data_IF_790721172975
#
_entry.id   IF_790721172975
#
_cell.length_a   1.000
_cell.length_b   1.000
_cell.length_c   1.000
_cell.angle_alpha   90.00
_cell.angle_beta   90.00
_cell.angle_gamma   90.00
#
_symmetry.space_group_name_H-M   'P 1'
#
loop_
_entity.id
_entity.type
_entity.pdbx_description
1 polymer ?
#
# COMPACT_ATOMS: atom_id res chain seq x y z
N UNK A 1 -6.51 -12.21 21.38
CA UNK A 1 -6.46 -10.95 20.41
C UNK A 1 -6.41 -11.20 19.11
N UNK A 2 -7.07 -12.35 18.65
CA UNK A 2 -7.09 -12.20 17.28
C UNK A 2 -8.14 -11.96 16.44
N UNK A 3 -7.71 -10.40 16.59
CA UNK A 3 -8.60 -9.85 15.32
C UNK A 3 -8.76 -10.34 13.98
N UNK A 4 -10.23 -11.01 13.87
CA UNK A 4 -10.22 -11.74 12.81
C UNK A 4 -9.59 -11.51 10.89
N UNK A 5 -8.65 -12.10 10.79
CA UNK A 5 -8.26 -11.40 9.40
C UNK A 5 -9.08 -10.66 8.34
N UNK A 6 -10.36 -11.28 8.00
CA UNK A 6 -11.20 -10.50 7.14
C UNK A 6 -11.42 -8.58 7.36
N UNK A 7 -11.60 -8.30 8.76
CA UNK A 7 -11.95 -7.29 8.93
C UNK A 7 -10.62 -6.32 8.69
N UNK A 8 -9.59 -6.54 9.06
CA UNK A 8 -8.37 -5.54 8.89
C UNK A 8 -7.83 -5.71 7.49
N UNK A 9 -8.45 -6.61 6.13
CA UNK A 9 -8.21 -6.68 5.22
C UNK A 9 -9.55 -5.91 4.58
N UNK A 10 -10.47 -5.76 4.87
CA UNK A 10 -11.50 -4.86 4.43
C UNK A 10 -11.18 -3.15 4.64
N UNK A 11 -10.26 -3.29 5.79
CA UNK A 11 -10.15 -1.98 5.90
C UNK A 11 -9.08 -1.29 5.28
N UNK A 12 -8.15 -2.10 5.06
CA UNK A 12 -6.50 -1.91 3.98
C UNK A 12 -7.35 -1.62 2.82
N UNK A 13 -8.06 -2.67 2.13
CA UNK A 13 -8.66 -2.17 0.83
C UNK A 13 -9.45 -1.40 0.42
N UNK A 14 -10.76 -0.88 1.77
CA UNK A 14 -11.14 0.35 2.08
C UNK A 14 -10.31 1.83 1.56
N UNK A 15 -9.36 1.66 2.46
CA UNK A 15 -8.38 2.83 2.89
C UNK A 15 -7.57 2.97 1.44
N UNK A 16 -7.41 1.61 0.65
CA UNK A 16 -6.58 1.95 -0.97
C UNK A 16 -7.55 2.65 -1.97
N UNK A 17 -9.07 2.48 -1.72
CA UNK A 17 -10.21 3.08 -2.29
C UNK A 17 -9.89 4.28 -2.35
N UNK A 18 -10.10 4.96 -0.67
CA UNK A 18 -10.24 6.30 -1.42
C UNK A 18 -8.46 6.92 -1.57
N UNK A 19 -7.89 6.39 -1.82
CA UNK A 19 -6.28 6.65 -2.21
C UNK A 19 -6.66 6.72 -3.51
N UNK A 20 -6.89 6.04 -4.16
CA UNK A 20 -7.58 5.57 -5.50
C UNK A 20 -8.38 7.01 -6.17
N UNK A 21 -9.26 7.10 -5.48
CA UNK A 21 -10.63 8.07 -5.66
C UNK A 21 -9.78 9.25 -5.60
N UNK A 22 -9.16 9.61 -4.61
CA UNK A 22 -8.72 11.18 -4.34
C UNK A 22 -7.37 11.32 -5.55
N UNK A 23 -6.67 10.11 -6.26
CA UNK A 23 -6.06 10.09 -7.76
C UNK A 23 -6.68 10.98 -7.90
N UNK A 24 -8.16 10.02 -8.75
CA UNK A 24 -8.66 10.26 -9.97
C UNK A 24 -9.47 11.42 -9.58
N UNK A 25 -9.83 12.16 -8.73
CA UNK A 25 -10.37 13.36 -8.14
C UNK A 25 -9.71 14.82 -8.65
N UNK A 26 -8.02 14.46 -7.93
CA UNK A 26 -7.19 15.35 -8.00
C UNK A 26 -6.87 15.94 -9.96
N UNK A 27 -6.53 14.37 -10.71
CA UNK A 27 -6.04 14.54 -11.32
C UNK A 27 -7.32 14.86 -12.58
N UNK A 28 -8.57 14.81 -12.01
CA UNK A 28 -10.13 14.70 -13.09
C UNK A 28 -10.75 16.61 -12.90
N UNK A 29 -9.93 17.03 -11.73
CA UNK A 29 -10.34 18.28 -11.18
C UNK A 29 -10.77 19.55 -12.32
N UNK A 30 -9.73 19.49 -12.71
CA UNK A 30 -9.76 20.47 -14.28
C UNK A 30 -11.10 20.02 -15.41
N UNK A 31 -11.09 19.05 -15.00
CA UNK A 31 -12.81 18.60 -15.78
C UNK A 31 -13.70 18.53 -15.84
N UNK A 32 -13.63 18.52 -14.75
CA UNK A 32 -15.33 18.79 -13.64
C UNK A 32 -15.56 19.70 -13.66
N UNK A 33 -14.08 20.98 -13.26
CA UNK A 33 -15.04 22.07 -13.31
C UNK A 33 -14.88 22.91 -14.75
N UNK A 34 -14.70 22.29 -15.37
CA UNK A 34 -14.69 22.99 -17.21
C UNK A 34 -16.54 22.13 -17.04
N UNK A 35 -16.60 21.13 -17.65
CA UNK A 35 -17.58 20.56 -18.18
C UNK A 35 -19.08 20.34 -17.34
N UNK A 36 -18.54 20.83 -15.67
CA UNK A 36 -19.98 20.96 -14.83
C UNK A 36 -21.20 19.74 -14.74
N UNK A 37 -21.32 18.84 -15.69
CA UNK A 37 -22.25 17.83 -15.99
C UNK A 37 -21.37 16.51 -15.08
N UNK A 38 -20.87 16.02 -14.76
CA UNK A 38 -20.14 14.40 -14.17
C UNK A 38 -19.49 15.08 -12.84
N UNK A 39 -19.99 15.95 -12.33
CA UNK A 39 -19.76 16.97 -10.70
C UNK A 39 -20.61 15.38 -9.78
N UNK A 40 -21.65 15.12 -10.16
CA UNK A 40 -22.53 13.89 -9.32
C UNK A 40 -21.90 12.71 -9.24
N UNK A 41 -21.31 12.00 -10.05
CA UNK A 41 -20.38 10.89 -10.00
C UNK A 41 -19.11 10.64 -9.39
N UNK A 42 -18.16 11.69 -10.19
CA UNK A 42 -16.88 11.33 -9.27
C UNK A 42 -16.84 12.09 -7.61
N UNK A 43 -17.53 12.61 -7.59
CA UNK A 43 -17.47 13.17 -5.71
C UNK A 43 -18.58 11.98 -4.87
N UNK A 44 -19.98 11.38 -5.91
CA UNK A 44 -20.61 10.46 -5.52
C UNK A 44 -19.86 9.27 -5.34
N UNK A 45 -18.45 8.31 -5.65
CA UNK A 45 -17.46 7.36 -5.75
C UNK A 45 -16.54 7.99 -4.57
N UNK A 46 -16.34 8.93 -4.29
CA UNK A 46 -15.40 9.77 -3.63
C UNK A 46 -16.14 9.08 -1.78
N UNK A 47 -17.34 9.88 -1.62
CA UNK A 47 -18.19 10.06 -0.62
C UNK A 47 -18.62 8.34 -0.81
N UNK A 48 -18.79 7.47 -1.51
CA UNK A 48 -19.01 6.41 -1.33
C UNK A 48 -17.73 5.73 -0.63
N UNK A 49 -16.55 6.09 -1.38
CA UNK A 49 -15.22 5.58 -0.75
C UNK A 49 -15.14 5.67 0.77
N UNK A 50 -15.23 6.85 0.89
CA UNK A 50 -15.70 7.15 2.22
C UNK A 50 -16.43 6.66 3.38
N UNK A 51 -17.41 6.48 2.92
CA UNK A 51 -18.48 5.70 3.68
C UNK A 51 -18.46 4.56 4.12
N UNK A 52 -18.17 3.42 3.00
CA UNK A 52 -17.33 2.22 2.64
C UNK A 52 -16.22 1.75 4.14
N UNK A 53 -15.50 3.01 3.58
CA UNK A 53 -14.15 2.91 4.72
C UNK A 53 -14.63 3.50 6.67
N UNK A 54 -15.38 4.21 6.58
CA UNK A 54 -16.05 4.62 8.11
C UNK A 54 -16.57 3.70 8.43
N UNK A 55 -17.56 2.79 7.35
CA UNK A 55 -18.37 1.43 8.38
C UNK A 55 -17.61 0.07 8.39
N UNK A 56 -16.49 0.26 7.20
CA UNK A 56 -14.98 -0.96 7.65
C UNK A 56 -14.54 -0.62 9.24
N UNK A 57 -14.46 0.50 9.21
CA UNK A 57 -13.48 1.22 10.47
C UNK A 57 -14.07 1.01 11.60
N UNK A 58 -15.75 1.46 11.05
CA UNK A 58 -16.41 0.75 12.34
C UNK A 58 -16.74 -0.25 12.74
N UNK A 59 -16.88 -1.16 12.15
CA UNK A 59 -17.11 -2.66 12.12
C UNK A 59 -15.57 -3.21 12.51
N UNK A 60 -14.54 -3.13 12.09
CA UNK A 60 -13.37 -3.21 12.96
C UNK A 60 -13.27 -2.82 14.32
N UNK A 61 -13.79 -1.68 14.76
CA UNK A 61 -13.33 -0.95 16.02
C UNK A 61 -14.75 -1.69 17.04
N UNK A 62 -16.13 -2.16 16.51
CA UNK A 62 -16.83 -2.95 17.69
C UNK A 62 -16.46 -4.37 17.87
N UNK A 63 -15.94 -5.00 17.00
CA UNK A 63 -15.08 -6.34 16.82
C UNK A 63 -13.87 -6.55 18.01
N UNK A 64 -13.15 -5.18 17.59
CA UNK A 64 -11.96 -5.01 18.51
C UNK A 64 -12.33 -4.52 19.92
N UNK A 65 -13.11 -3.60 20.41
CA UNK A 65 -13.24 -2.59 21.35
C UNK A 65 -13.28 -3.53 22.92
N UNK A 66 -14.28 -4.53 22.42
CA UNK A 66 -14.00 -5.28 24.30
C UNK A 66 -12.82 -5.90 24.55
N UNK A 67 -12.35 -6.50 23.44
CA UNK A 67 -10.89 -6.98 23.67
C UNK A 67 -10.02 -5.96 24.27
N UNK A 68 -9.69 -5.18 23.26
CA UNK A 68 -8.93 -3.71 23.27
C UNK A 68 -8.96 -2.79 24.62
N UNK A 69 -10.33 -2.95 24.89
CA UNK A 69 -10.32 -2.21 26.27
C UNK A 69 -10.12 -2.78 27.62
N UNK A 70 -10.12 -4.08 27.75
CA UNK A 70 -10.32 -4.74 28.66
C UNK A 70 -8.59 -5.22 28.85
N UNK A 71 -8.18 -5.25 27.73
CA UNK A 71 -6.75 -5.46 27.58
C UNK A 71 -5.82 -4.37 27.94
N UNK A 72 -6.61 -2.99 27.87
CA UNK A 72 -5.52 -1.67 28.02
C UNK A 72 -5.94 -1.35 29.30
N UNK A 73 -7.26 -1.97 30.05
CA UNK A 73 -7.15 -1.71 31.03
C UNK A 73 -6.52 -2.69 31.95
N UNK A 74 -6.63 -3.80 32.03
CA UNK A 74 -5.81 -4.71 32.99
C UNK A 74 -3.92 -4.40 32.03
N UNK A 75 -3.48 -3.83 31.36
CA UNK A 75 -2.26 -3.50 31.31
C UNK A 75 -1.89 -2.32 31.54
N UNK A 76 -2.89 -1.81 31.88
CA UNK A 76 -2.46 -0.25 32.43
C UNK A 76 -1.88 -0.32 34.00
N UNK A 77 -0.75 0.65 34.54
CA UNK A 77 0.10 0.85 35.27
C UNK A 77 -0.55 0.89 36.58
N UNK A 78 -1.95 1.30 36.67
CA UNK A 78 -3.05 1.29 38.39
C UNK A 78 -3.38 -0.10 38.11
N UNK A 79 -3.89 -0.62 36.97
CA UNK A 79 -4.59 -2.32 37.25
C UNK A 79 -3.31 -3.08 37.97
N UNK A 80 -2.04 -3.15 37.26
CA UNK A 80 -0.79 -4.10 37.96
C UNK A 80 -0.42 -3.63 39.47
N UNK A 81 -0.63 -2.13 39.49
CA UNK A 81 -0.04 -1.51 41.22
C UNK A 81 -1.55 -2.33 42.25
N UNK A 82 -2.83 -1.98 41.65
CA UNK A 82 -3.92 -2.55 41.98
C UNK A 82 -3.89 -4.14 42.74
N UNK A 83 -3.37 -4.97 41.69
CA UNK A 83 -3.88 -6.50 41.66
C UNK A 83 -2.20 -6.32 42.36
N UNK A 84 -1.10 -6.26 42.27
CA UNK A 84 0.27 -6.35 43.06
C UNK A 84 0.17 -6.26 44.70
N UNK A 85 -0.45 -4.99 44.71
CA UNK A 85 -1.06 -4.45 45.97
C UNK A 85 -1.92 -5.48 46.40
N UNK A 86 -3.12 -5.93 46.11
CA UNK A 86 -4.11 -6.75 47.11
C UNK A 86 -3.79 -7.91 47.25
N UNK A 87 -2.77 -8.94 46.37
CA UNK A 87 -2.15 -9.99 46.28
C UNK A 87 -1.58 -10.26 47.56
N UNK A 88 -0.43 -8.95 47.41
CA UNK A 88 1.00 -8.64 48.45
C UNK A 88 0.90 -8.30 49.50
N UNK A 89 -0.49 -7.63 49.75
CA UNK A 89 -1.05 -7.36 51.13
C UNK A 89 -1.86 -8.79 51.62
N UNK A 90 -2.47 -9.48 51.01
CA UNK A 90 -3.15 -10.58 51.74
C UNK A 90 -1.99 -11.82 51.81
N UNK A 91 -1.14 -11.74 51.01
CA UNK A 91 0.56 -13.18 51.40
C UNK A 91 0.83 -12.16 52.97
N UNK A 92 0.77 -10.33 52.64
CA UNK A 92 1.63 -10.11 54.48
C UNK A 92 0.49 -10.95 55.28
N UNK A 93 -0.70 -10.23 55.58
CA UNK A 93 -1.53 -10.83 56.24
C UNK A 93 -1.65 -12.24 56.84
N UNK A 94 -1.37 -13.15 55.61
CA UNK A 94 -0.92 -14.92 55.86
C UNK A 94 0.48 -15.10 56.53
N UNK A 95 1.35 -14.12 56.61
CA UNK A 95 2.73 -14.50 57.49
C UNK A 95 3.46 -15.04 56.23
N UNK A 96 3.50 -14.83 55.07
CA UNK A 96 4.33 -15.56 53.91
C UNK A 96 5.49 -14.52 53.65
N UNK A 97 4.98 -13.32 53.65
CA UNK A 97 6.01 -12.15 53.46
C UNK A 97 5.88 -11.10 54.30
N UNK A 98 7.24 -10.28 53.96
CA UNK A 98 6.96 -8.97 54.85
C UNK A 98 6.66 -7.61 54.12
N UNK A 99 5.85 -6.77 54.76
CA UNK A 99 5.59 -5.29 54.09
C UNK A 99 6.71 -4.92 53.34
N UNK A 100 8.26 -4.82 54.02
CA UNK A 100 9.54 -4.58 53.39
C UNK A 100 10.33 -5.19 52.02
N UNK A 101 9.57 -6.74 52.11
CA UNK A 101 9.90 -7.55 51.08
C UNK A 101 8.52 -7.34 49.66
N UNK A 102 7.14 -6.86 50.12
CA UNK A 102 6.81 -6.19 48.99
C UNK A 102 7.16 -4.82 48.12
N UNK A 103 8.06 -3.87 48.86
CA UNK A 103 8.13 -2.83 48.29
C UNK A 103 8.57 -2.99 46.96
N UNK A 104 9.79 -3.90 46.61
CA UNK A 104 10.74 -3.61 45.91
C UNK A 104 9.59 -4.19 44.58
N UNK A 105 8.85 -5.38 44.82
CA UNK A 105 7.78 -5.67 43.79
C UNK A 105 6.81 -4.44 42.77
N UNK A 106 6.20 -3.32 43.98
CA UNK A 106 5.18 -2.56 43.91
C UNK A 106 6.15 -1.47 43.15
N UNK A 107 7.39 -1.29 43.39
CA UNK A 107 8.23 -0.53 42.20
C UNK A 107 8.49 -0.71 40.69
N UNK A 108 9.54 -2.38 40.70
CA UNK A 108 9.28 -3.03 39.77
C UNK A 108 8.29 -3.47 38.81
N UNK A 109 7.08 -3.41 39.82
CA UNK A 109 5.70 -3.98 38.80
C UNK A 109 5.20 -2.94 38.12
N UNK A 110 5.19 -1.63 38.51
CA UNK A 110 4.57 -0.39 37.75
C UNK A 110 5.65 -0.18 36.20
N UNK A 111 7.10 -0.83 36.03
CA UNK A 111 7.91 -0.32 35.28
C UNK A 111 7.48 -1.74 34.34
N UNK A 112 7.02 -2.43 34.46
CA UNK A 112 6.31 -4.28 33.20
C UNK A 112 5.84 -3.57 32.05
N UNK A 113 4.54 -3.04 32.13
CA UNK A 113 4.13 -2.59 30.95
C UNK A 113 4.48 -1.55 30.15
N UNK A 114 5.41 -0.34 30.65
CA UNK A 114 5.95 -0.09 29.71
C UNK A 114 6.97 -0.84 29.42
N UNK A 115 8.06 -1.52 29.64
CA UNK A 115 8.86 -2.70 28.39
C UNK A 115 8.09 -3.22 28.15
N UNK A 116 7.44 -4.14 28.29
CA UNK A 116 6.65 -5.20 27.90
C UNK A 116 5.83 -4.38 26.83
N UNK A 117 5.03 -3.27 26.73
CA UNK A 117 4.25 -3.02 26.04
C UNK A 117 4.73 -2.73 24.39
N UNK A 118 5.68 -2.49 24.17
CA UNK A 118 6.43 -2.18 22.66
C UNK A 118 6.79 -3.48 22.01
N UNK A 119 7.02 -4.40 22.84
CA UNK A 119 7.30 -5.87 22.33
C UNK A 119 6.04 -6.64 21.96
N UNK A 120 5.09 -6.52 23.07
CA UNK A 120 3.27 -6.63 22.31
C UNK A 120 3.16 -6.12 21.12
N UNK A 121 3.36 -4.41 20.65
CA UNK A 121 3.02 -3.62 19.50
C UNK A 121 3.87 -3.94 18.72
N UNK A 122 5.44 -4.63 18.39
CA UNK A 122 6.47 -4.55 17.58
C UNK A 122 5.59 -5.34 16.27
N UNK A 123 4.83 -6.47 16.46
CA UNK A 123 4.24 -7.27 15.52
C UNK A 123 3.39 -6.45 14.60
N UNK A 124 3.08 -5.58 14.55
CA UNK A 124 2.51 -4.84 13.72
C UNK A 124 3.80 -4.44 12.75
N UNK A 125 4.46 -3.50 12.89
CA UNK A 125 5.95 -2.50 12.73
C UNK A 125 6.74 -3.55 11.73
N UNK A 126 6.34 -4.60 11.94
CA UNK A 126 7.49 -6.15 11.78
C UNK A 126 6.62 -6.69 10.58
N UNK A 127 5.54 -6.63 10.61
CA UNK A 127 4.60 -7.01 9.79
C UNK A 127 4.17 -5.94 7.97
N UNK A 128 4.77 -4.86 8.25
CA UNK A 128 4.57 -3.53 7.75
C UNK A 128 6.02 -3.45 7.01
N UNK A 129 7.04 -3.92 7.86
CA UNK A 129 8.35 -3.82 7.19
C UNK A 129 8.50 -5.28 6.24
N UNK A 130 8.07 -6.08 6.23
CA UNK A 130 7.71 -7.05 5.62
C UNK A 130 7.05 -7.25 4.50
N UNK A 131 6.03 -6.35 4.18
CA UNK A 131 4.93 -6.02 2.85
C UNK A 131 6.31 -4.96 1.91
N UNK A 132 6.76 -4.31 3.02
CA UNK A 132 7.44 -2.98 2.34
C UNK A 132 8.69 -3.91 1.26
N UNK A 133 9.34 -5.05 2.16
CA UNK A 133 10.85 -5.74 1.69
C UNK A 133 9.90 -6.41 0.60
N UNK A 134 8.60 -6.73 0.36
CA UNK A 134 8.12 -7.94 -0.71
C UNK A 134 7.66 -6.89 -1.77
N UNK A 135 7.37 -5.27 -1.65
CA UNK A 135 7.64 -5.01 -2.82
C UNK A 135 8.69 -4.16 -3.78
N UNK A 136 9.53 -4.35 -2.73
CA UNK A 136 11.09 -4.01 -3.16
C UNK A 136 11.04 -4.79 -3.89
N UNK A 137 11.44 -6.41 -3.24
CA UNK A 137 11.92 -7.31 -4.24
C UNK A 137 11.10 -7.78 -5.53
N UNK A 138 10.31 -7.23 -4.95
CA UNK A 138 9.02 -7.72 -6.54
C UNK A 138 9.33 -6.79 -7.41
N UNK A 139 9.86 -5.68 -7.16
CA UNK A 139 10.72 -4.68 -8.86
C UNK A 139 12.21 -5.14 -8.80
N UNK A 140 12.88 -5.62 -7.88
CA UNK A 140 14.44 -5.86 -8.03
C UNK A 140 13.75 -7.08 -9.15
N UNK A 141 13.29 -7.85 -9.00
CA UNK A 141 12.75 -8.98 -9.78
C UNK A 141 12.14 -9.55 -10.99
N UNK A 142 12.15 -7.72 -10.94
CA UNK A 142 11.41 -7.84 -12.56
C UNK A 142 12.77 -7.94 -13.87
N UNK A 143 12.27 -8.86 -14.83
CA UNK A 143 13.43 -9.59 -15.57
C UNK A 143 13.74 -7.68 -16.30
N UNK A 144 14.98 -7.79 -16.90
CA UNK A 144 15.44 -6.72 -17.75
C UNK A 144 15.15 -6.78 -18.80
N UNK A 145 15.16 -5.92 -19.93
CA UNK A 145 14.83 -5.90 -21.25
C UNK A 145 15.91 -6.83 -21.79
N UNK A 146 15.58 -7.58 -22.99
CA UNK A 146 16.38 -8.72 -23.34
C UNK A 146 17.63 -7.96 -24.31
N UNK A 147 19.26 -8.17 -23.96
CA UNK A 147 19.78 -7.38 -24.47
C UNK A 147 20.47 -8.30 -25.20
N UNK A 148 21.15 -8.12 -26.64
CA UNK A 148 21.54 -9.00 -27.67
C UNK A 148 23.15 -9.36 -26.79
N UNK A 149 23.39 -10.58 -27.36
CA UNK A 149 24.38 -11.09 -26.77
C UNK A 149 25.94 -10.69 -27.42
N UNK A 150 25.46 -10.05 -28.98
CA UNK A 150 26.58 -9.65 -29.60
C UNK A 150 25.92 -8.09 -29.62
N UNK A 151 26.02 -6.86 -29.07
CA UNK A 151 25.54 -5.70 -29.21
C UNK A 151 26.55 -4.81 -30.62
N UNK A 152 25.43 -5.03 -31.49
CA UNK A 152 26.25 -4.17 -32.65
C UNK A 152 25.85 -2.43 -32.89
N UNK A 153 26.85 -1.89 -33.35
CA UNK A 153 26.92 -0.61 -33.32
C UNK A 153 25.85 -0.21 -34.67
N UNK A 154 25.15 0.20 -34.47
CA UNK A 154 24.15 0.74 -36.28
C UNK A 154 24.77 1.45 -37.18
N UNK A 155 24.93 0.99 -38.38
CA UNK A 155 25.38 2.08 -39.45
C UNK A 155 25.03 2.61 -39.91
N UNK A 156 24.87 3.96 -40.05
CA UNK A 156 24.47 4.91 -40.67
C UNK A 156 22.98 5.61 -39.40
N UNK A 157 22.37 6.37 -40.39
CA UNK A 157 21.07 7.14 -39.54
C UNK A 157 19.72 6.74 -40.18
N UNK A 158 19.69 5.20 -40.84
CA UNK A 158 18.55 4.99 -41.35
C UNK A 158 17.45 4.28 -40.44
N UNK A 159 16.16 4.02 -40.30
CA UNK A 159 15.40 3.82 -39.37
C UNK A 159 14.79 2.29 -40.22
N UNK A 160 14.90 1.22 -40.29
CA UNK A 160 13.38 0.57 -40.67
C UNK A 160 12.81 -0.29 -39.65
N UNK A 161 11.39 -0.51 -40.34
CA UNK A 161 10.39 -1.48 -39.29
C UNK A 161 10.19 -2.40 -40.69
N UNK A 162 10.73 -3.54 -39.74
CA UNK A 162 9.65 -5.03 -40.79
C UNK A 162 9.46 -5.44 -39.87
N UNK A 163 7.85 -5.77 -40.36
CA UNK A 163 6.58 -6.53 -40.11
C UNK A 163 6.67 -6.81 -38.34
N UNK A 164 6.39 -5.18 -37.98
CA UNK A 164 6.73 -4.92 -36.65
C UNK A 164 5.05 -5.23 -35.97
N UNK A 165 5.04 -5.87 -34.81
CA UNK A 165 3.67 -5.75 -34.24
C UNK A 165 3.63 -5.50 -32.79
N UNK A 166 2.65 -4.63 -32.12
CA UNK A 166 3.19 -4.32 -30.85
C UNK A 166 1.64 -4.35 -29.86
N UNK A 167 1.42 -4.46 -28.73
CA UNK A 167 0.76 -4.62 -27.69
C UNK A 167 0.95 -4.05 -26.36
N UNK A 168 0.32 -3.38 -25.72
CA UNK A 168 0.89 -2.73 -24.34
C UNK A 168 0.55 -3.84 -23.61
N UNK A 169 -0.63 -4.73 -23.37
CA UNK A 169 -1.49 -5.19 -22.53
C UNK A 169 -1.22 -6.80 -23.01
N UNK A 170 -0.41 -7.31 -24.50
CA UNK A 170 -0.40 -8.79 -24.87
C UNK A 170 -1.38 -9.16 -24.99
N UNK A 171 -2.68 -8.27 -25.46
CA UNK A 171 -4.42 -9.07 -25.79
C UNK A 171 -4.41 -8.10 -26.88
N UNK A 172 -4.24 -6.96 -27.47
CA UNK A 172 -4.80 -5.70 -28.23
C UNK A 172 -3.53 -5.00 -29.36
N UNK A 173 -3.31 -5.92 -30.07
CA UNK A 173 -2.31 -4.72 -30.71
C UNK A 173 -2.59 -3.38 -31.36
N UNK A 174 -1.66 -2.69 -30.98
CA UNK A 174 -1.69 -1.14 -30.98
C UNK A 174 -1.07 -1.08 -32.16
N UNK A 175 -0.20 -1.91 -32.94
CA UNK A 175 0.40 -2.04 -34.03
C UNK A 175 0.35 -3.47 -34.61
N UNK A 176 0.21 -3.48 -36.02
CA UNK A 176 0.11 -4.66 -36.66
C UNK A 176 0.73 -5.09 -37.84
N UNK A 177 1.89 -5.45 -38.04
CA UNK A 177 2.86 -6.14 -39.28
C UNK A 177 2.93 -4.78 -39.99
N UNK A 178 3.78 -3.53 -39.58
CA UNK A 178 4.09 -2.70 -39.95
C UNK A 178 5.62 -2.52 -40.76
N UNK A 179 5.60 -2.34 -41.98
CA UNK A 179 6.73 -2.26 -42.74
C UNK A 179 6.69 -0.79 -43.53
N UNK A 180 7.85 -0.03 -42.55
CA UNK A 180 8.11 1.22 -43.18
C UNK A 180 9.45 1.57 -43.41
N UNK A 181 10.15 2.08 -44.14
CA UNK A 181 11.80 2.86 -44.37
C UNK A 181 11.65 4.24 -43.66
N UNK A 182 12.48 5.00 -43.29
CA UNK A 182 12.68 5.92 -43.12
C UNK A 182 13.89 6.54 -43.25
N UNK A 183 14.37 7.45 -44.61
CA UNK A 183 15.40 7.10 -44.71
C UNK A 183 16.42 8.64 -44.57
N UNK A 184 17.69 8.22 -43.96
CA UNK A 184 18.38 9.17 -43.42
C UNK A 184 18.62 10.38 -43.94
N UNK A 185 18.31 11.65 -43.31
CA UNK A 185 18.35 13.24 -43.71
C UNK A 185 17.20 13.65 -44.49
N UNK A 186 15.85 12.45 -44.16
CA UNK A 186 14.55 13.18 -45.02
C UNK A 186 13.73 13.41 -43.46
N UNK A 187 12.80 14.06 -43.65
CA UNK A 187 11.63 14.45 -43.03
C UNK A 187 10.11 13.63 -43.76
N UNK A 188 10.41 12.29 -42.62
CA UNK A 188 9.31 11.47 -42.52
C UNK A 188 7.99 11.45 -42.05
N UNK A 189 6.95 11.86 -42.19
CA UNK A 189 5.63 12.22 -41.66
C UNK A 189 5.21 10.91 -41.56
N UNK A 190 4.47 11.00 -39.92
CA UNK A 190 3.48 10.34 -39.89
C UNK A 190 2.12 10.80 -39.71
N UNK A 191 0.87 10.36 -40.82
CA UNK A 191 -0.38 10.56 -41.06
C UNK A 191 -1.24 9.92 -41.02
N UNK A 192 -2.54 9.68 -40.20
CA UNK A 192 -3.46 8.91 -40.31
C UNK A 192 -4.41 9.15 -39.14
N UNK A 193 -5.46 8.48 -39.13
CA UNK A 193 -6.75 9.01 -37.99
C UNK A 193 -6.41 9.11 -36.39
N UNK A 194 -6.62 9.53 -35.29
CA UNK A 194 -6.59 9.99 -34.44
C UNK A 194 -6.93 8.00 -33.93
N UNK A 195 -5.60 7.84 -32.98
CA UNK A 195 -5.84 6.58 -32.61
C UNK A 195 -4.87 5.39 -33.77
N UNK A 196 -4.53 5.36 -34.37
CA UNK A 196 -4.33 4.47 -35.43
C UNK A 196 -2.47 3.76 -34.94
N UNK A 197 -2.10 4.07 -34.12
CA UNK A 197 -0.73 3.65 -33.48
C UNK A 197 0.39 4.82 -33.53
N UNK A 198 0.51 6.12 -34.55
CA UNK A 198 1.46 6.59 -34.31
C UNK A 198 2.42 7.20 -33.68
N UNK A 199 1.52 7.62 -32.07
CA UNK A 199 2.62 7.36 -31.59
C UNK A 199 3.35 6.83 -31.03
N UNK A 200 2.58 4.91 -30.71
CA UNK A 200 3.26 4.04 -30.50
C UNK A 200 4.37 3.83 -32.05
N UNK A 201 4.03 3.73 -32.45
CA UNK A 201 5.44 3.54 -33.68
C UNK A 201 6.89 4.64 -33.36
N UNK A 202 6.14 6.06 -33.27
CA UNK A 202 7.00 6.81 -32.81
C UNK A 202 7.90 6.35 -31.45
N UNK A 203 7.10 5.70 -30.38
CA UNK A 203 8.07 5.59 -29.57
C UNK A 203 8.70 4.51 -29.25
N UNK A 204 8.32 3.39 -30.48
CA UNK A 204 9.79 1.99 -30.30
C UNK A 204 10.59 2.81 -31.01
N UNK A 205 10.94 3.90 -31.56
CA UNK A 205 12.46 4.03 -32.33
C UNK A 205 13.02 4.57 -30.61
N UNK A 206 14.36 4.02 -30.40
CA UNK A 206 15.40 4.44 -29.60
C UNK A 206 15.60 6.01 -29.57
N UNK A 207 15.69 6.48 -28.56
CA UNK A 207 15.96 8.09 -28.44
C UNK A 207 17.56 7.88 -28.98
N UNK A 208 17.76 9.11 -29.84
CA UNK A 208 19.09 9.04 -30.52
C UNK A 208 20.27 9.83 -29.42
#
# INVERSE_FOLDING_TARGET
MRASPPHIARLISAEGRITAASVEYVDGIGVVKTFGATTGTMLERFDQAMADHADAYRAFVAQNRRGAEVGHVLGSEVAILAVLTACGSALVAAGVLTVSALLPFLVVGIGLPTSIGPVLRGGHGLRMARMAAGHIEALLNRPPLREPERPRRPRGHGIEFDRVSFSYDGVTNALTGVIAVCAPGTITALVGPSGAGKTTLAGLVPPC
#
